data_IF_717915204625
#
_entry.id   IF_717915204625
#
_cell.length_a   1.000
_cell.length_b   1.000
_cell.length_c   1.000
_cell.angle_alpha   90.00
_cell.angle_beta   90.00
_cell.angle_gamma   90.00
#
_symmetry.space_group_name_H-M   'P 1'
#
loop_
_entity.id
_entity.type
_entity.pdbx_description
1 polymer ?
#
# COMPACT_ATOMS: atom_id res chain seq x y z
N UNK A 1 18.42 -29.00 12.78
CA UNK A 1 18.82 -30.11 11.82
C UNK A 1 17.55 -31.23 11.47
N UNK A 2 16.49 -30.99 10.98
CA UNK A 2 15.67 -31.42 9.93
C UNK A 2 14.58 -30.44 9.31
N UNK A 3 15.16 -31.23 7.68
CA UNK A 3 15.28 -30.34 6.66
C UNK A 3 14.50 -31.62 5.88
N UNK A 4 12.76 -31.36 5.38
CA UNK A 4 12.19 -31.91 3.85
C UNK A 4 11.29 -31.47 4.24
N UNK A 5 10.54 -30.31 3.61
CA UNK A 5 10.17 -30.15 2.47
C UNK A 5 9.21 -31.08 1.68
N UNK A 6 7.70 -30.14 2.25
CA UNK A 6 6.38 -31.32 1.50
C UNK A 6 6.21 -30.38 0.12
N UNK A 7 6.03 -31.19 -0.92
CA UNK A 7 6.20 -30.81 -2.03
C UNK A 7 4.83 -31.24 -2.94
N UNK A 8 3.48 -31.20 -2.63
CA UNK A 8 2.58 -31.15 -3.12
C UNK A 8 1.92 -30.42 -4.58
N UNK A 9 2.39 -31.03 -5.64
CA UNK A 9 2.27 -30.08 -7.02
C UNK A 9 1.00 -30.92 -7.17
N UNK A 10 0.18 -30.17 -7.66
CA UNK A 10 -1.17 -30.57 -7.84
C UNK A 10 -1.72 -29.42 -8.84
N UNK A 11 -1.23 -30.22 -10.23
CA UNK A 11 -1.50 -29.21 -11.45
C UNK A 11 -2.94 -28.92 -11.81
N UNK A 12 -3.90 -28.58 -11.59
CA UNK A 12 -5.09 -27.80 -11.89
C UNK A 12 -4.98 -27.19 -13.18
N UNK A 13 -4.79 -27.82 -14.47
CA UNK A 13 -5.44 -27.32 -15.64
C UNK A 13 -6.72 -27.35 -15.88
N UNK A 14 -6.97 -26.01 -15.57
CA UNK A 14 -8.09 -25.01 -15.82
C UNK A 14 -7.86 -24.18 -17.09
N UNK A 15 -8.56 -24.95 -18.39
CA UNK A 15 -8.21 -24.41 -19.61
C UNK A 15 -9.71 -23.37 -19.96
N UNK A 16 -9.21 -22.47 -19.41
CA UNK A 16 -9.80 -21.53 -19.52
C UNK A 16 -10.38 -20.80 -21.07
N UNK A 17 -10.77 -20.89 -21.72
CA UNK A 17 -11.26 -20.49 -23.55
C UNK A 17 -10.93 -19.00 -23.74
N UNK A 18 -10.16 -18.61 -24.55
CA UNK A 18 -9.74 -17.75 -24.59
C UNK A 18 -10.43 -16.96 -26.16
N UNK A 19 -11.97 -16.32 -25.69
CA UNK A 19 -12.70 -15.56 -26.15
C UNK A 19 -11.93 -14.43 -26.37
N UNK A 20 -10.98 -14.22 -27.14
CA UNK A 20 -10.28 -12.79 -27.87
C UNK A 20 -11.36 -12.32 -27.95
N UNK A 21 -12.11 -11.70 -27.41
CA UNK A 21 -13.35 -10.31 -28.55
C UNK A 21 -12.58 -9.25 -28.64
N UNK A 22 -11.89 -8.57 -29.47
CA UNK A 22 -10.91 -7.64 -29.38
C UNK A 22 -11.96 -6.16 -29.08
N UNK A 23 -12.28 -6.35 -28.34
CA UNK A 23 -13.31 -4.77 -28.31
C UNK A 23 -12.16 -3.36 -28.08
N UNK A 24 -11.63 -2.91 -29.41
CA UNK A 24 -11.49 -1.98 -29.21
C UNK A 24 -12.34 -0.29 -29.00
N UNK A 25 -13.46 -0.75 -28.69
CA UNK A 25 -14.25 0.59 -27.33
C UNK A 25 -13.19 0.93 -25.81
N UNK A 26 -12.43 -0.15 -25.21
CA UNK A 26 -12.14 0.11 -23.93
C UNK A 26 -11.15 1.35 -23.61
N UNK A 27 -10.83 2.05 -25.14
CA UNK A 27 -9.57 3.20 -24.40
C UNK A 27 -10.67 4.72 -24.35
N UNK A 28 -11.68 5.09 -24.94
CA UNK A 28 -12.11 6.21 -24.79
C UNK A 28 -12.71 6.53 -23.10
N UNK A 29 -13.09 5.77 -22.40
CA UNK A 29 -13.47 5.89 -21.07
C UNK A 29 -12.84 6.24 -20.15
N UNK A 30 -11.36 6.12 -20.86
CA UNK A 30 -10.25 6.59 -19.94
C UNK A 30 -10.26 8.23 -19.85
N UNK A 31 -10.63 9.40 -20.50
CA UNK A 31 -10.90 10.33 -21.13
C UNK A 31 -12.58 10.72 -20.18
N UNK A 32 -12.94 10.02 -19.95
CA UNK A 32 -14.27 10.97 -19.67
C UNK A 32 -14.15 10.96 -17.63
N UNK A 33 -14.66 12.13 -17.29
CA UNK A 33 -14.85 12.66 -16.24
C UNK A 33 -16.25 11.51 -15.06
N UNK A 34 -15.23 11.48 -13.84
CA UNK A 34 -15.94 9.97 -13.16
C UNK A 34 -17.10 11.19 -12.65
N UNK A 35 -17.17 12.15 -12.75
CA UNK A 35 -18.50 12.70 -12.19
C UNK A 35 -19.54 13.44 -13.12
N UNK A 36 -18.64 13.38 -14.43
CA UNK A 36 -19.85 13.49 -15.53
C UNK A 36 -19.33 12.86 -16.98
N UNK A 37 -19.79 11.62 -16.92
CA UNK A 37 -19.51 10.65 -17.80
C UNK A 37 -19.72 11.30 -19.47
N UNK A 38 -20.55 12.10 -19.95
CA UNK A 38 -20.69 12.51 -20.78
C UNK A 38 -19.85 13.75 -21.56
N UNK A 39 -18.49 13.81 -20.35
CA UNK A 39 -17.80 15.22 -20.78
C UNK A 39 -16.58 14.77 -20.35
N UNK A 40 -15.75 15.09 -21.45
CA UNK A 40 -14.18 14.11 -21.50
C UNK A 40 -13.22 15.21 -20.74
N UNK A 41 -12.01 15.00 -19.64
CA UNK A 41 -11.20 15.72 -19.20
C UNK A 41 -10.27 16.00 -19.42
N UNK A 42 -10.09 17.18 -19.86
CA UNK A 42 -9.87 18.22 -20.88
C UNK A 42 -8.67 19.40 -20.02
N UNK A 43 -8.80 19.99 -18.99
CA UNK A 43 -8.08 20.20 -17.92
C UNK A 43 -7.40 19.59 -16.83
N UNK A 44 -6.66 20.65 -16.04
CA UNK A 44 -5.49 20.53 -15.18
C UNK A 44 -6.03 21.34 -13.76
N UNK A 45 -6.61 21.17 -12.58
CA UNK A 45 -6.31 21.96 -11.61
C UNK A 45 -5.73 22.78 -10.49
N UNK A 46 -4.94 24.23 -11.21
CA UNK A 46 -3.52 24.18 -10.62
C UNK A 46 -4.22 24.11 -8.71
N UNK A 47 -4.54 25.16 -8.60
CA UNK A 47 -4.96 25.07 -6.65
C UNK A 47 -5.84 23.42 -6.34
N UNK A 48 -5.83 22.46 -6.90
CA UNK A 48 -5.99 21.19 -6.63
C UNK A 48 -5.13 20.21 -7.03
N UNK A 49 -3.43 20.73 -7.01
CA UNK A 49 -2.19 20.05 -7.23
C UNK A 49 -2.90 19.41 -8.32
N UNK A 50 -3.09 19.71 -9.47
CA UNK A 50 -3.32 19.53 -10.80
C UNK A 50 -4.37 18.38 -11.01
N UNK A 51 -5.34 17.94 -10.09
CA UNK A 51 -6.06 17.14 -10.28
C UNK A 51 -6.52 17.43 -12.18
N UNK A 52 -7.09 16.53 -12.53
CA UNK A 52 -7.58 16.62 -13.76
C UNK A 52 -9.16 16.07 -14.01
N UNK A 53 -9.56 17.40 -14.44
CA UNK A 53 -11.20 17.69 -14.28
C UNK A 53 -11.88 18.24 -16.14
N UNK A 54 -13.38 18.18 -15.97
CA UNK A 54 -13.82 18.21 -17.38
C UNK A 54 -14.57 19.87 -17.04
N UNK A 55 -14.69 20.56 -18.31
CA UNK A 55 -15.17 21.65 -18.31
C UNK A 55 -16.48 21.72 -17.17
N UNK A 56 -17.53 20.94 -17.26
CA UNK A 56 -18.82 21.19 -16.25
C UNK A 56 -18.16 20.81 -14.50
N UNK A 57 -17.09 20.52 -14.29
CA UNK A 57 -15.95 20.52 -12.92
C UNK A 57 -16.08 21.68 -12.75
N UNK A 58 -14.96 22.63 -13.87
CA UNK A 58 -14.77 24.04 -13.60
C UNK A 58 -16.06 25.27 -13.64
N UNK A 59 -17.30 24.83 -14.03
CA UNK A 59 -18.29 25.77 -14.22
C UNK A 59 -18.75 26.39 -12.84
N UNK A 60 -19.73 27.24 -13.23
CA UNK A 60 -19.98 27.91 -12.38
C UNK A 60 -20.45 27.10 -10.67
N UNK A 61 -21.05 25.84 -11.18
CA UNK A 61 -21.93 25.42 -9.98
C UNK A 61 -21.03 23.99 -10.02
N UNK A 62 -19.76 23.76 -10.49
CA UNK A 62 -18.58 22.38 -10.27
C UNK A 62 -17.52 22.99 -9.20
N UNK A 63 -16.94 21.47 -8.67
CA UNK A 63 -15.91 21.76 -7.89
C UNK A 63 -15.01 22.42 -8.00
N UNK A 64 -14.57 23.26 -8.72
CA UNK A 64 -13.34 23.74 -9.37
C UNK A 64 -13.84 25.05 -9.89
N UNK A 65 -14.76 25.59 -9.40
CA UNK A 65 -15.77 26.74 -9.89
C UNK A 65 -14.36 27.73 -9.47
N UNK A 66 -14.01 28.58 -10.02
CA UNK A 66 -13.10 29.41 -9.56
C UNK A 66 -11.68 29.62 -9.67
N UNK A 67 -11.34 28.12 -9.38
CA UNK A 67 -9.66 27.36 -9.33
C UNK A 67 -8.89 28.34 -10.88
N UNK A 68 -7.55 28.42 -10.52
CA UNK A 68 -6.85 27.74 -11.85
C UNK A 68 -6.79 26.82 -12.58
N UNK A 69 -7.13 26.91 -13.78
CA UNK A 69 -7.04 25.98 -14.90
C UNK A 69 -6.25 25.92 -15.97
N UNK A 70 -5.22 25.02 -16.21
CA UNK A 70 -4.84 24.74 -17.35
C UNK A 70 -5.52 23.75 -18.83
N UNK A 71 -5.04 23.67 -20.08
CA UNK A 71 -5.55 22.32 -20.96
C UNK A 71 -4.42 21.34 -20.53
N UNK A 72 -4.99 20.01 -20.44
CA UNK A 72 -4.38 18.81 -20.31
C UNK A 72 -2.69 19.35 -21.71
N UNK A 73 -1.88 19.22 -21.16
CA UNK A 73 -0.80 19.43 -22.64
C UNK A 73 0.21 18.30 -22.16
N UNK A 74 1.16 18.07 -23.33
CA UNK A 74 2.33 17.29 -23.47
C UNK A 74 3.25 17.29 -22.33
N UNK A 75 3.72 18.74 -22.25
CA UNK A 75 4.62 19.42 -21.51
C UNK A 75 3.82 19.05 -20.13
N UNK A 76 2.86 19.43 -19.35
CA UNK A 76 1.87 19.16 -18.10
C UNK A 76 2.17 17.94 -17.82
N UNK A 77 1.93 16.77 -18.76
CA UNK A 77 2.43 15.60 -17.96
C UNK A 77 3.89 14.94 -17.95
N UNK A 78 5.05 15.71 -18.70
CA UNK A 78 5.97 15.37 -18.73
C UNK A 78 7.00 16.03 -17.32
N UNK A 79 6.34 17.34 -17.45
CA UNK A 79 6.68 17.90 -15.47
C UNK A 79 5.98 16.89 -14.36
N UNK A 80 4.74 16.48 -14.41
CA UNK A 80 3.98 15.49 -13.54
C UNK A 80 5.09 13.93 -13.36
N UNK A 81 5.70 13.63 -14.67
CA UNK A 81 5.87 12.36 -14.96
C UNK A 81 8.03 12.69 -14.36
N UNK A 82 8.41 13.56 -14.52
CA UNK A 82 9.51 13.99 -14.31
C UNK A 82 9.81 14.48 -12.55
N UNK A 83 8.49 14.87 -11.95
CA UNK A 83 8.20 15.16 -10.48
C UNK A 83 8.22 13.74 -9.81
N UNK A 84 7.36 13.22 -9.92
CA UNK A 84 7.16 11.45 -9.77
C UNK A 84 8.51 10.99 -9.81
N UNK A 85 9.01 10.95 -10.78
CA UNK A 85 10.51 10.01 -11.19
C UNK A 85 11.53 10.37 -10.27
N UNK A 86 11.52 11.46 -10.48
CA UNK A 86 12.93 12.64 -9.28
C UNK A 86 12.89 12.62 -7.83
N UNK A 87 11.63 13.16 -7.51
CA UNK A 87 11.04 13.36 -6.31
C UNK A 87 10.48 12.42 -5.57
N UNK A 88 9.08 11.90 -5.77
CA UNK A 88 8.05 11.05 -5.36
C UNK A 88 8.78 9.70 -5.16
N UNK A 89 9.36 8.87 -6.01
CA UNK A 89 9.80 7.86 -6.63
C UNK A 89 11.16 7.11 -5.34
N UNK A 90 11.83 8.13 -5.49
CA UNK A 90 13.30 7.93 -4.99
C UNK A 90 12.40 7.72 -2.98
N UNK A 91 11.72 8.82 -2.51
CA UNK A 91 11.10 8.90 -1.10
C UNK A 91 10.51 7.73 -0.52
N UNK A 92 9.67 7.11 -1.91
CA UNK A 92 8.86 6.09 -1.61
C UNK A 92 10.11 5.67 -1.19
N UNK A 93 10.96 4.63 -2.15
CA UNK A 93 12.21 3.65 -1.89
C UNK A 93 12.49 3.44 -0.45
N UNK A 94 13.21 5.06 -0.45
CA UNK A 94 13.92 5.32 1.46
C UNK A 94 12.87 4.71 2.21
N UNK A 95 11.35 4.94 2.50
CA UNK A 95 10.65 4.95 3.04
C UNK A 95 10.34 3.42 3.11
N UNK A 96 10.57 2.54 2.08
CA UNK A 96 10.06 0.98 2.39
C UNK A 96 11.86 0.64 2.78
N UNK A 97 12.77 1.10 2.39
CA UNK A 97 13.87 0.67 3.17
C UNK A 97 13.69 0.86 4.83
N UNK A 98 13.68 2.19 5.05
CA UNK A 98 13.46 2.53 7.02
C UNK A 98 12.06 1.57 7.43
N UNK A 99 11.23 1.37 6.81
CA UNK A 99 9.91 1.04 6.96
C UNK A 99 10.68 -1.07 7.22
N UNK A 100 11.29 -1.25 6.65
CA UNK A 100 11.73 -2.96 6.84
C UNK A 100 13.19 -2.73 7.84
N UNK A 101 13.77 -1.61 7.97
CA UNK A 101 14.67 -1.76 9.05
C UNK A 101 13.95 -1.37 10.47
N UNK A 102 13.12 -0.79 10.48
CA UNK A 102 11.82 -0.32 11.83
C UNK A 102 11.31 -1.92 12.19
N UNK A 103 10.84 -2.51 11.30
CA UNK A 103 10.52 -3.78 11.38
C UNK A 103 11.46 -5.12 11.81
N UNK A 104 12.47 -4.95 11.24
CA UNK A 104 13.88 -5.48 11.73
C UNK A 104 14.23 -5.57 13.38
N UNK A 105 14.22 -4.13 13.84
CA UNK A 105 14.74 -3.56 15.23
C UNK A 105 13.37 -4.29 16.15
N UNK A 106 12.29 -3.74 15.84
CA UNK A 106 10.97 -3.89 16.37
C UNK A 106 10.87 -5.28 16.76
N UNK A 107 11.24 -6.66 15.87
CA UNK A 107 11.34 -8.13 16.07
C UNK A 107 12.46 -8.03 16.90
N UNK A 108 13.23 -7.49 16.87
CA UNK A 108 14.55 -7.79 18.05
C UNK A 108 14.18 -7.62 19.21
N UNK A 109 13.38 -6.26 19.87
CA UNK A 109 12.97 -5.74 20.67
C UNK A 109 11.98 -7.08 21.23
N UNK A 110 11.12 -6.97 20.43
CA UNK A 110 9.95 -8.03 20.77
C UNK A 110 10.23 -9.40 21.59
N UNK A 111 11.21 -10.08 20.29
CA UNK A 111 11.75 -11.03 20.95
C UNK A 111 12.98 -11.58 22.31
N UNK A 112 13.73 -9.81 22.51
CA UNK A 112 14.46 -9.80 23.98
C UNK A 112 13.22 -9.77 25.35
N UNK A 113 11.84 -9.08 24.45
CA UNK A 113 10.89 -9.20 25.78
C UNK A 113 10.55 -10.60 26.27
N UNK A 114 10.06 -10.79 25.02
CA UNK A 114 9.48 -12.48 25.22
C UNK A 114 10.34 -13.39 25.98
N UNK A 115 11.98 -13.49 25.69
CA UNK A 115 12.97 -14.14 25.99
C UNK A 115 12.80 -13.41 27.81
N UNK A 116 13.03 -12.60 28.21
CA UNK A 116 12.80 -12.02 29.58
C UNK A 116 11.77 -12.14 30.22
N UNK A 117 10.05 -12.45 29.36
CA UNK A 117 9.00 -12.83 29.95
C UNK A 117 9.32 -14.13 30.03
N UNK A 118 9.90 -15.15 29.56
CA UNK A 118 9.85 -16.73 29.63
C UNK A 118 10.65 -17.08 30.62
N UNK A 119 12.22 -16.20 30.96
CA UNK A 119 12.39 -16.71 31.66
C UNK A 119 12.21 -16.07 33.30
N UNK A 120 11.23 -15.13 33.35
CA UNK A 120 10.14 -14.35 34.57
C UNK A 120 9.76 -15.66 35.00
N UNK A 121 8.66 -15.95 34.15
CA UNK A 121 7.92 -16.80 34.37
C UNK A 121 8.75 -18.10 35.12
N UNK A 122 10.20 -18.71 34.54
CA UNK A 122 10.75 -20.04 34.87
C UNK A 122 10.72 -19.44 36.38
N UNK A 123 12.05 -17.79 36.43
CA UNK A 123 12.02 -17.90 38.20
C UNK A 123 10.52 -17.69 38.95
N UNK A 124 9.64 -17.55 38.32
CA UNK A 124 8.78 -17.12 39.26
C UNK A 124 7.60 -18.67 39.56
N UNK A 125 7.90 -19.24 38.72
CA UNK A 125 7.35 -20.85 39.04
C UNK A 125 8.46 -21.72 39.53
N UNK A 126 9.58 -21.55 39.93
CA UNK A 126 10.50 -22.61 40.87
C UNK A 126 10.83 -21.77 41.79
N UNK A 127 10.59 -20.31 42.27
CA UNK A 127 9.91 -19.75 43.69
C UNK A 127 9.24 -20.23 44.22
N UNK A 128 7.69 -20.40 43.24
CA UNK A 128 6.86 -21.16 43.98
C UNK A 128 7.31 -22.41 44.83
N UNK A 129 7.90 -22.76 43.66
CA UNK A 129 8.28 -24.48 44.38
C UNK A 129 8.95 -24.51 45.66
N UNK A 130 9.72 -23.70 45.88
CA UNK A 130 10.46 -23.63 46.84
C UNK A 130 9.33 -23.22 48.13
N UNK A 131 8.57 -22.35 47.92
CA UNK A 131 7.42 -21.81 48.98
C UNK A 131 6.45 -22.72 49.26
N UNK A 132 6.32 -23.79 48.44
CA UNK A 132 4.83 -24.99 48.21
C UNK A 132 6.01 -26.45 49.25
N UNK A 133 7.11 -26.43 48.66
CA UNK A 133 7.85 -27.45 49.81
C UNK A 133 8.26 -26.81 51.11
N UNK A 134 8.46 -25.68 51.40
CA UNK A 134 8.52 -25.41 52.97
C UNK A 134 6.90 -25.50 53.24
N UNK A 135 6.29 -25.00 53.00
CA UNK A 135 4.42 -25.58 53.34
C UNK A 135 4.10 -26.76 53.84
N UNK A 136 5.04 -28.03 52.56
CA UNK A 136 4.93 -29.37 52.91
C UNK A 136 5.61 -29.62 53.84
N UNK A 137 6.38 -28.87 54.62
CA UNK A 137 7.16 -29.60 55.76
C UNK A 137 6.25 -29.24 57.20
N UNK A 138 5.69 -27.75 57.00
CA UNK A 138 5.16 -27.63 57.86
C UNK A 138 3.85 -28.50 58.25
#
# INVERSE_FOLDING_TARGET
>A
MSLANNNNNNKNNNNNNNNNNNNNNSNDNNKKCSIHPSKNVELLCLDCKLIPCCILCASSNGSHHRHGLEPISTSNIISMMNNFKDDVYPKLLERIGNNKQTLKDSNEIFNEIQSQNDENKKLLKDEFKKLHHILSIL
#
